data_IF_721628656970
#
_entry.id   IF_721628656970
#
_cell.length_a   1.000
_cell.length_b   1.000
_cell.length_c   1.000
_cell.angle_alpha   90.00
_cell.angle_beta   90.00
_cell.angle_gamma   90.00
#
_symmetry.space_group_name_H-M   'P 1'
#
loop_
_entity.id
_entity.type
_entity.pdbx_description
1 polymer ?
#
# COMPACT_ATOMS: atom_id res chain seq x y z
N UNK A 1 -19.56 6.70 -14.82
CA UNK A 1 -18.01 5.93 -14.23
C UNK A 1 -18.09 6.07 -12.94
N UNK A 2 -18.17 5.25 -11.82
CA UNK A 2 -17.93 5.82 -10.38
C UNK A 2 -16.27 5.99 -10.18
N UNK A 3 -16.76 6.69 -8.94
CA UNK A 3 -14.68 6.67 -8.32
C UNK A 3 -14.48 6.02 -7.92
N UNK A 4 -14.75 4.85 -7.56
CA UNK A 4 -13.33 3.41 -7.87
C UNK A 4 -13.07 3.05 -9.18
N UNK A 5 -14.17 2.97 -10.03
CA UNK A 5 -13.90 2.53 -11.50
C UNK A 5 -12.60 3.53 -12.45
N UNK A 6 -12.69 4.69 -11.99
CA UNK A 6 -11.89 6.55 -11.94
C UNK A 6 -10.43 5.65 -11.63
N UNK A 7 -10.30 5.40 -10.16
CA UNK A 7 -9.06 5.03 -9.22
C UNK A 7 -8.56 3.74 -10.28
N UNK A 8 -9.24 2.68 -10.45
CA UNK A 8 -8.88 1.76 -11.13
C UNK A 8 -8.28 1.87 -12.32
N UNK A 9 -9.14 2.49 -13.30
CA UNK A 9 -8.71 2.52 -14.63
C UNK A 9 -6.93 3.67 -14.60
N UNK A 10 -6.91 4.29 -13.56
CA UNK A 10 -5.72 5.25 -13.34
C UNK A 10 -4.78 4.01 -12.95
N UNK A 11 -4.99 3.63 -11.84
CA UNK A 11 -3.99 2.53 -11.87
C UNK A 11 -3.18 1.64 -12.97
N UNK A 12 -4.40 0.67 -13.21
CA UNK A 12 -3.74 0.15 -14.70
C UNK A 12 -3.42 0.38 -15.74
N UNK A 13 -3.78 1.73 -16.25
CA UNK A 13 -3.14 2.57 -17.54
C UNK A 13 -1.79 2.45 -16.82
N UNK A 14 -1.74 3.28 -15.83
CA UNK A 14 -0.16 3.56 -14.86
C UNK A 14 0.86 2.17 -15.01
N UNK A 15 -0.13 1.34 -14.37
CA UNK A 15 1.07 -0.41 -14.69
C UNK A 15 0.86 -0.52 -15.61
N UNK A 16 0.31 -0.86 -16.68
CA UNK A 16 0.48 -1.52 -18.36
C UNK A 16 1.62 -0.19 -18.65
N UNK A 17 1.27 1.19 -18.94
CA UNK A 17 2.47 2.18 -19.04
C UNK A 17 3.83 1.62 -18.59
N UNK A 18 3.83 1.45 -17.43
CA UNK A 18 4.76 0.93 -16.30
C UNK A 18 5.36 -0.30 -16.74
N UNK A 19 4.72 -1.07 -17.27
CA UNK A 19 5.55 -2.49 -17.67
C UNK A 19 5.57 -2.16 -19.05
N UNK A 20 5.27 -1.63 -20.19
CA UNK A 20 5.37 -1.40 -21.61
C UNK A 20 7.33 -0.54 -21.16
N UNK A 21 7.17 0.63 -20.61
CA UNK A 21 8.67 0.77 -20.57
C UNK A 21 9.89 0.20 -20.16
N UNK A 22 9.35 -0.49 -18.75
CA UNK A 22 10.78 -1.44 -18.45
C UNK A 22 10.50 -2.71 -19.67
N UNK A 23 9.87 -2.69 -20.09
CA UNK A 23 10.51 -3.66 -21.53
C UNK A 23 10.93 -3.63 -22.33
N UNK A 24 10.69 -2.12 -23.04
CA UNK A 24 11.37 -1.94 -24.14
C UNK A 24 12.72 -1.12 -23.71
N UNK A 25 12.83 0.09 -22.40
CA UNK A 25 13.89 0.81 -21.74
C UNK A 25 14.09 0.58 -20.37
N UNK A 26 14.29 -0.47 -19.65
CA UNK A 26 14.32 -0.26 -18.34
C UNK A 26 15.38 0.67 -17.80
N UNK A 27 16.19 1.35 -18.61
CA UNK A 27 17.05 2.72 -17.86
C UNK A 27 16.13 3.59 -17.81
N UNK A 28 14.85 4.08 -18.76
CA UNK A 28 14.34 5.41 -18.77
C UNK A 28 13.55 4.87 -17.40
N UNK A 29 12.94 4.10 -16.50
CA UNK A 29 12.26 4.13 -15.32
C UNK A 29 13.49 4.48 -14.45
N UNK A 30 14.75 4.80 -14.48
CA UNK A 30 15.79 5.19 -13.12
C UNK A 30 14.99 6.75 -12.46
N UNK A 31 15.02 7.36 -13.84
CA UNK A 31 14.76 8.65 -13.49
C UNK A 31 13.38 9.03 -12.48
N UNK A 32 12.68 8.37 -12.42
CA UNK A 32 11.19 8.33 -11.70
C UNK A 32 11.47 8.05 -10.69
N UNK A 33 11.80 7.28 -10.28
CA UNK A 33 12.22 6.96 -8.85
C UNK A 33 13.04 7.79 -8.14
N UNK A 34 13.85 8.21 -8.90
CA UNK A 34 15.37 9.80 -8.75
C UNK A 34 14.41 10.76 -8.35
N UNK A 35 13.84 11.50 -9.15
CA UNK A 35 12.71 12.11 -8.70
C UNK A 35 12.03 12.55 -7.75
N UNK A 36 11.41 11.28 -7.64
CA UNK A 36 10.10 11.06 -6.76
C UNK A 36 10.78 10.93 -5.08
N UNK A 37 12.06 10.30 -5.13
CA UNK A 37 12.57 10.18 -3.66
C UNK A 37 13.62 10.90 -3.90
N UNK A 38 14.29 12.05 -4.84
CA UNK A 38 15.06 13.17 -4.14
C UNK A 38 14.25 14.01 -3.63
N UNK A 39 12.97 13.87 -2.95
CA UNK A 39 12.28 15.09 -1.84
C UNK A 39 11.50 14.34 -0.91
N UNK A 40 12.31 13.22 0.14
CA UNK A 40 11.30 12.50 0.82
C UNK A 40 10.17 12.82 1.71
N UNK A 41 10.22 13.70 2.39
CA UNK A 41 9.24 14.53 3.32
C UNK A 41 8.26 14.88 2.06
N UNK A 42 8.28 15.54 1.13
CA UNK A 42 7.28 16.11 0.00
C UNK A 42 6.46 14.37 -0.20
N UNK A 43 7.22 13.53 -0.66
CA UNK A 43 7.04 12.51 -1.42
C UNK A 43 6.00 11.58 0.19
N UNK A 44 6.28 11.92 1.02
CA UNK A 44 5.46 11.45 2.52
C UNK A 44 4.41 12.06 2.60
N UNK A 45 4.24 13.20 2.25
CA UNK A 45 2.99 14.19 2.65
C UNK A 45 2.42 13.93 1.82
N UNK A 46 2.20 14.21 0.50
CA UNK A 46 1.80 13.95 -0.66
C UNK A 46 1.27 12.70 -0.75
N UNK A 47 2.30 11.70 -0.74
CA UNK A 47 1.33 10.04 -0.74
C UNK A 47 0.63 9.43 0.67
N UNK A 48 0.93 10.27 2.01
CA UNK A 48 -0.22 10.04 2.94
C UNK A 48 -1.67 10.93 2.73
N UNK A 49 -1.53 12.27 1.63
CA UNK A 49 -2.74 12.85 1.22
C UNK A 49 -3.87 12.12 0.34
N UNK A 50 -3.00 11.46 -0.53
CA UNK A 50 -3.07 10.92 -1.83
C UNK A 50 -3.71 9.26 -0.85
N UNK A 51 -3.43 8.62 -0.24
CA UNK A 51 -3.81 7.84 0.54
C UNK A 51 -5.01 7.53 1.35
N UNK A 52 -4.96 9.12 1.94
CA UNK A 52 -6.16 9.10 2.69
C UNK A 52 -7.10 9.71 1.43
N UNK A 53 -7.05 10.22 0.71
CA UNK A 53 -8.04 10.57 -0.75
C UNK A 53 -8.17 9.54 -1.14
N UNK A 54 -7.64 8.43 -1.75
CA UNK A 54 -8.16 7.23 -2.21
C UNK A 54 -8.96 6.06 -0.98
N UNK A 55 -8.28 6.41 0.14
CA UNK A 55 -9.25 5.25 1.34
C UNK A 55 -10.54 6.20 1.01
N UNK A 56 -10.94 7.28 1.12
CA UNK A 56 -12.31 7.95 1.16
C UNK A 56 -13.24 7.32 0.04
N UNK A 57 -12.78 7.56 -1.19
CA UNK A 57 -13.45 7.01 -2.11
C UNK A 57 -13.78 5.80 -2.42
N UNK A 58 -12.91 5.03 -1.99
CA UNK A 58 -12.78 3.16 -1.63
C UNK A 58 -13.91 3.25 -0.85
N UNK A 59 -13.84 4.02 0.69
CA UNK A 59 -15.08 3.50 2.08
C UNK A 59 -16.41 3.37 1.31
N UNK A 60 -16.44 4.76 -0.09
CA UNK A 60 -18.11 4.87 -0.71
C UNK A 60 -18.62 3.56 -1.39
N UNK A 61 -17.65 2.83 -1.93
CA UNK A 61 -18.12 1.68 -2.46
C UNK A 61 -17.82 0.36 -1.63
N UNK A 62 -16.69 -0.08 -0.82
CA UNK A 62 -16.17 -0.63 -0.50
C UNK A 62 -15.80 -0.95 0.77
N UNK A 63 -16.10 -1.59 1.94
CA UNK A 63 -15.86 -1.95 3.30
C UNK A 63 -14.40 -1.75 3.96
N UNK A 64 -13.71 -1.73 4.74
CA UNK A 64 -13.06 -1.85 5.17
C UNK A 64 -12.18 -2.79 5.46
N UNK A 65 -12.75 -3.94 6.03
CA UNK A 65 -12.90 -5.23 6.04
C UNK A 65 -12.59 -5.49 4.34
N UNK A 66 -12.68 -5.57 2.82
CA UNK A 66 -12.89 -5.94 1.87
C UNK A 66 -11.64 -5.57 0.90
N UNK A 67 -11.48 -4.13 1.86
CA UNK A 67 -10.05 -3.35 1.21
C UNK A 67 -8.98 -4.12 1.95
N UNK A 68 -9.29 -4.77 3.21
CA UNK A 68 -7.94 -5.53 3.72
C UNK A 68 -7.83 -7.06 3.31
N UNK A 69 -9.12 -7.34 2.46
CA UNK A 69 -8.94 -8.63 1.36
C UNK A 69 -8.05 -8.43 0.71
N UNK A 70 -8.57 -7.62 0.00
CA UNK A 70 -7.47 -7.19 -1.18
C UNK A 70 -6.14 -6.75 -0.79
N UNK A 71 -5.51 -6.31 0.05
CA UNK A 71 -4.92 -5.95 0.28
C UNK A 71 -3.96 -7.05 0.55
N UNK A 72 -4.25 -8.16 1.60
CA UNK A 72 -3.97 -9.57 1.69
C UNK A 72 -3.63 -10.04 0.59
N UNK A 73 -4.53 -10.28 -0.55
CA UNK A 73 -4.15 -10.65 -1.57
C UNK A 73 -2.68 -10.37 -2.79
N UNK A 74 -2.79 -8.95 -2.56
CA UNK A 74 -1.49 -8.22 -3.11
C UNK A 74 -0.26 -8.25 -2.11
N UNK A 75 -0.43 -8.54 -0.66
CA UNK A 75 0.87 -8.57 0.05
C UNK A 75 1.33 -10.47 -0.46
N UNK A 76 0.68 -11.12 -0.69
CA UNK A 76 0.76 -12.87 -1.20
C UNK A 76 1.69 -12.58 -2.44
N UNK A 77 1.33 -11.83 -3.34
CA UNK A 77 2.03 -11.62 -4.63
C UNK A 77 3.16 -10.70 -4.50
N UNK A 78 3.16 -9.53 -3.48
CA UNK A 78 4.83 -9.06 -3.33
C UNK A 78 5.53 -9.95 -2.41
N UNK A 79 4.90 -11.23 -1.51
CA UNK A 79 6.07 -11.90 -1.00
C UNK A 79 6.42 -13.01 -2.39
N UNK A 80 5.48 -13.64 -3.01
CA UNK A 80 5.51 -14.28 -4.19
C UNK A 80 6.89 -13.37 -4.98
N UNK A 81 7.12 -12.25 -5.55
CA UNK A 81 7.62 -11.39 -6.12
C UNK A 81 9.22 -11.50 -5.64
N UNK A 82 9.23 -11.08 -4.00
CA UNK A 82 10.42 -10.97 -3.57
C UNK A 82 11.32 -12.01 -3.23
N UNK A 83 10.42 -13.03 -3.30
CA UNK A 83 11.38 -14.82 -3.22
C UNK A 83 12.53 -14.80 -4.35
N UNK A 84 12.15 -14.40 -5.50
CA UNK A 84 13.09 -14.50 -6.03
C UNK A 84 14.54 -13.81 -6.00
N UNK A 85 14.37 -12.51 -4.81
CA UNK A 85 15.78 -11.77 -4.35
C UNK A 85 15.54 -12.29 -3.16
N UNK A 86 15.42 -13.09 -2.57
CA UNK A 86 15.76 -13.36 -0.72
C UNK A 86 16.73 -12.82 -0.03
N UNK A 87 17.73 -13.34 -0.87
CA UNK A 87 19.20 -13.05 -0.04
C UNK A 87 19.68 -11.47 -0.01
N UNK A 88 18.72 -10.76 -1.38
CA UNK A 88 19.20 -9.39 -1.15
C UNK A 88 18.50 -8.83 -0.01
N UNK A 89 16.77 -8.89 -0.38
CA UNK A 89 16.15 -8.22 0.87
C UNK A 89 16.59 -8.89 1.95
N UNK A 90 16.90 -10.03 2.52
CA UNK A 90 17.25 -10.14 3.42
C UNK A 90 18.65 -9.74 3.85
N UNK A 91 19.41 -9.05 3.60
CA UNK A 91 20.61 -8.37 3.80
C UNK A 91 20.29 -6.68 3.78
N UNK A 92 19.29 -6.05 3.07
CA UNK A 92 18.77 -4.87 3.37
C UNK A 92 17.95 -5.11 4.18
N UNK A 93 17.35 -5.84 4.56
CA UNK A 93 16.65 -5.73 6.02
C UNK A 93 17.30 -5.96 7.46
N UNK A 94 17.85 -6.98 7.19
CA UNK A 94 18.96 -6.94 8.37
C UNK A 94 19.77 -5.35 8.63
N UNK A 95 20.17 -4.28 7.74
CA UNK A 95 20.63 -3.05 7.72
C UNK A 95 19.66 -2.48 8.47
N UNK A 96 18.53 -2.16 7.78
CA UNK A 96 17.00 -1.41 8.51
C UNK A 96 16.74 -1.68 9.95
N UNK A 97 16.98 -3.35 10.34
CA UNK A 97 16.69 -3.20 11.81
C UNK A 97 17.46 -2.75 12.40
N UNK A 98 18.92 -2.85 12.31
CA UNK A 98 19.94 -2.20 13.08
C UNK A 98 20.11 -0.70 13.21
N UNK A 99 19.53 -0.42 11.98
CA UNK A 99 19.32 1.58 12.16
C UNK A 99 17.93 1.65 12.93
N UNK A 100 18.04 2.21 14.27
CA UNK A 100 17.15 2.13 14.97
C UNK A 100 16.84 4.07 14.53
N UNK A 101 17.80 4.54 13.59
CA UNK A 101 16.62 5.76 12.92
C UNK A 101 15.95 5.25 11.84
N UNK A 102 16.21 4.89 11.29
CA UNK A 102 15.15 4.19 10.13
C UNK A 102 13.60 3.55 10.89
N UNK A 103 13.59 3.11 11.88
CA UNK A 103 12.39 2.45 12.42
C UNK A 103 11.90 3.76 13.26
N UNK A 104 12.42 4.93 13.53
CA UNK A 104 12.05 6.13 14.06
C UNK A 104 11.38 6.72 12.71
N UNK A 105 12.28 7.19 11.71
CA UNK A 105 11.77 7.63 10.66
C UNK A 105 10.16 7.00 9.92
N UNK A 106 10.42 5.37 10.11
CA UNK A 106 8.77 5.02 9.79
C UNK A 106 7.76 5.01 11.17
N UNK A 107 8.07 5.53 11.52
CA UNK A 107 6.90 5.66 13.06
C UNK A 107 5.65 5.89 12.49
N UNK A 108 5.40 7.19 11.68
CA UNK A 108 4.21 7.75 11.59
C UNK A 108 3.09 6.59 10.34
N UNK A 109 4.01 5.67 9.52
CA UNK A 109 3.11 4.99 8.59
C UNK A 109 2.97 3.66 9.85
N UNK A 110 3.78 3.21 10.70
CA UNK A 110 3.51 2.66 11.29
C UNK A 110 2.11 2.73 12.76
N UNK A 111 2.22 4.43 13.21
CA UNK A 111 1.01 4.39 13.55
C UNK A 111 -0.68 4.35 12.89
N UNK A 112 -0.51 5.07 11.41
CA UNK A 112 -1.24 4.69 10.00
C UNK A 112 -2.00 3.25 10.25
N UNK A 113 -0.84 2.20 9.99
CA UNK A 113 -1.18 0.49 10.11
C UNK A 113 -1.44 0.31 11.21
N UNK A 114 -1.22 0.60 12.13
CA UNK A 114 -1.73 0.29 13.29
C UNK A 114 -3.60 0.92 13.66
N UNK A 115 -4.04 2.05 13.24
CA UNK A 115 -4.91 2.21 13.37
C UNK A 115 -6.04 1.53 12.11
N UNK A 116 -5.26 1.44 11.09
CA UNK A 116 -6.38 0.82 9.98
C UNK A 116 -6.20 -0.80 10.57
N UNK A 117 -5.35 -1.42 10.82
CA UNK A 117 -5.74 -2.53 11.54
C UNK A 117 -6.66 -2.41 12.65
N UNK A 118 -6.66 -2.02 13.41
CA UNK A 118 -7.74 -1.80 14.53
C UNK A 118 -9.12 -1.39 14.28
N UNK A 119 -9.18 -0.57 13.33
CA UNK A 119 -10.29 -0.40 12.65
C UNK A 119 -11.13 -1.35 11.83
N UNK A 120 -10.77 -2.41 10.94
CA UNK A 120 -10.81 -3.46 10.85
C UNK A 120 -11.10 -4.29 11.72
N UNK A 121 -10.69 -4.63 12.72
CA UNK A 121 -10.54 -5.60 13.64
C UNK A 121 -11.97 -5.21 14.16
N UNK A 122 -12.21 -4.13 14.76
CA UNK A 122 -13.07 -3.52 15.31
C UNK A 122 -14.71 -3.82 14.24
N UNK A 123 -14.62 -3.50 13.32
CA UNK A 123 -15.40 -3.59 11.89
C UNK A 123 -16.16 -4.82 11.90
N UNK A 124 -15.28 -5.77 11.97
CA UNK A 124 -15.38 -7.46 11.93
C UNK A 124 -16.30 -7.78 13.25
N UNK A 125 -15.82 -6.90 13.91
CA UNK A 125 -16.57 -7.61 15.69
C UNK A 125 -18.25 -7.04 15.80
N UNK A 126 -17.77 -5.65 15.21
CA UNK A 126 -19.12 -4.89 15.21
C UNK A 126 -19.95 -5.61 14.02
N UNK A 127 -19.50 -5.87 13.09
CA UNK A 127 -20.74 -6.57 12.35
C UNK A 127 -21.37 -8.08 12.77
N UNK A 128 -20.13 -8.64 12.81
CA UNK A 128 -20.36 -10.06 14.23
C UNK A 128 -21.45 -9.93 14.96
N UNK A 129 -21.24 -8.89 16.10
CA UNK A 129 -21.89 -8.97 17.00
C UNK A 129 -23.65 -8.49 16.50
N UNK A 130 -23.94 -7.71 15.39
CA UNK A 130 -25.49 -7.69 14.88
C UNK A 130 -26.06 -8.82 14.78
N UNK A 131 -24.87 -9.72 14.18
CA UNK A 131 -25.73 -11.06 13.93
C UNK A 131 -26.32 -12.03 14.73
N UNK A 132 -25.84 -12.05 16.18
CA UNK A 132 -25.90 -12.32 17.22
C UNK A 132 -27.00 -12.04 18.08
N UNK A 133 -27.64 -11.03 17.75
CA UNK A 133 -28.94 -10.55 18.08
C UNK A 133 -30.48 -11.26 17.09
N UNK A 134 -29.84 -11.79 16.07
CA UNK A 134 -30.83 -12.42 15.02
C UNK A 134 -31.40 -13.70 15.17
N UNK A 135 -30.45 -14.68 16.28
CA UNK A 135 -30.51 -15.69 16.30
C UNK A 135 -31.37 -16.26 17.44
#
# INVERSE_FOLDING_TARGET
>A
MSPIEIIALLVAAIGIIKIIILLIKPKAWKKVPDVVFNRPVLTMIVGLILAGLVLYYLLAELSIVQIFAVIAFVMLLVVASYSAYAKEMKSMMGKLLKDRKALKKAWLIVVVWLALSVWVIIEIFNLGASWSCLG
#
